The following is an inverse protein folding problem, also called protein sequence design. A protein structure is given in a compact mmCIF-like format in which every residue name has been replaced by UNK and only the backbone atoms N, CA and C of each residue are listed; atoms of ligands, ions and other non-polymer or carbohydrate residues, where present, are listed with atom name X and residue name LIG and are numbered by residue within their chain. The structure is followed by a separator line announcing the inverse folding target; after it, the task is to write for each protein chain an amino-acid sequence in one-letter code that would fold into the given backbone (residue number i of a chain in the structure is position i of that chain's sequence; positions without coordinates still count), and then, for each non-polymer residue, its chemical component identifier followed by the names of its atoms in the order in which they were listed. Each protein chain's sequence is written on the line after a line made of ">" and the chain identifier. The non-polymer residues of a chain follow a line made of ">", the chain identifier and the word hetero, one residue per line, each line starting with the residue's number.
data_IF_376134514548
#
_entry.id   IF_376134514548
#
_cell.length_a   1.000
_cell.length_b   1.000
_cell.length_c   1.000
_cell.angle_alpha   90.00
_cell.angle_beta   90.00
_cell.angle_gamma   90.00
#
_symmetry.space_group_name_H-M   'P 1'
#
loop_
_entity.id
_entity.type
_entity.pdbx_description
1 polymer ?
#
# COMPACT_ATOMS: atom_id res chain seq x y z
N UNK A 1 -20.21 -76.46 0.95
CA UNK A 1 -19.92 -77.09 2.14
C UNK A 1 -18.81 -77.42 2.72
N UNK A 2 -18.11 -76.89 3.74
CA UNK A 2 -17.45 -78.10 4.90
C UNK A 2 -16.41 -76.57 4.99
N UNK A 3 -16.83 -76.20 6.66
CA UNK A 3 -15.99 -75.35 7.66
C UNK A 3 -16.39 -76.93 9.06
N UNK A 4 -15.19 -76.25 9.79
CA UNK A 4 -14.31 -75.48 10.49
C UNK A 4 -12.95 -75.73 10.99
N UNK A 5 -12.41 -75.08 12.08
CA UNK A 5 -11.63 -75.05 12.79
C UNK A 5 -10.03 -75.44 12.27
N UNK A 6 -8.70 -74.80 12.68
CA UNK A 6 -8.15 -74.07 14.08
C UNK A 6 -6.83 -73.66 13.52
N UNK A 7 -6.66 -72.21 14.19
CA UNK A 7 -5.18 -71.98 14.63
C UNK A 7 -5.99 -70.58 15.25
N UNK A 8 -6.58 -70.67 16.18
CA UNK A 8 -6.21 -69.32 17.41
C UNK A 8 -5.17 -69.54 17.97
N UNK A 9 -3.49 -68.64 18.01
CA UNK A 9 -3.16 -68.46 18.96
C UNK A 9 -1.42 -67.15 18.38
N UNK A 10 -1.82 -66.09 18.86
CA UNK A 10 -0.55 -65.02 18.89
C UNK A 10 -0.95 -63.64 18.66
N UNK A 11 -1.59 -63.63 19.79
CA UNK A 11 -1.76 -62.35 20.61
C UNK A 11 -0.47 -61.31 20.35
N UNK A 12 0.09 -59.98 19.06
CA UNK A 12 1.11 -59.35 19.51
C UNK A 12 0.61 -58.26 20.12
N UNK A 13 0.83 -57.91 21.28
CA UNK A 13 0.69 -56.18 22.18
C UNK A 13 0.74 -54.86 21.25
N UNK A 14 0.70 -54.78 19.77
CA UNK A 14 1.05 -53.85 19.44
C UNK A 14 -0.08 -52.81 19.02
N UNK A 15 -1.23 -53.28 19.32
CA UNK A 15 -2.69 -52.82 18.91
C UNK A 15 -3.79 -51.84 20.07
N UNK A 16 -2.26 -51.55 21.00
CA UNK A 16 -3.72 -50.51 21.94
C UNK A 16 -2.45 -49.28 22.74
N UNK A 17 -2.00 -49.03 21.53
CA UNK A 17 -0.87 -47.68 21.74
C UNK A 17 -1.36 -46.71 20.33
N UNK A 18 -2.56 -46.56 19.40
CA UNK A 18 -3.15 -45.84 18.77
C UNK A 18 -4.26 -45.73 18.31
N UNK A 19 -5.23 -45.85 19.96
CA UNK A 19 -6.11 -45.09 20.47
C UNK A 19 -5.96 -43.98 21.31
N UNK A 20 -4.89 -42.98 21.20
CA UNK A 20 -5.95 -41.66 21.52
C UNK A 20 -5.63 -40.74 20.30
N UNK A 21 -6.89 -40.80 19.51
CA UNK A 21 -7.31 -39.88 18.64
C UNK A 21 -7.55 -38.94 19.00
N UNK A 22 -6.68 -37.76 19.61
CA UNK A 22 -6.50 -36.65 19.78
C UNK A 22 -6.98 -35.82 18.41
N UNK A 23 -8.09 -35.67 18.77
CA UNK A 23 -9.49 -34.67 17.66
C UNK A 23 -8.93 -33.52 18.18
N UNK A 24 -7.71 -32.95 17.61
CA UNK A 24 -7.96 -31.67 17.58
C UNK A 24 -8.57 -31.46 16.28
N UNK A 25 -9.59 -30.54 16.77
CA UNK A 25 -10.37 -29.65 16.16
C UNK A 25 -9.81 -28.44 15.55
N UNK A 26 -8.67 -28.62 14.54
CA UNK A 26 -8.32 -27.33 13.92
C UNK A 26 -9.57 -26.76 13.06
N UNK A 27 -10.58 -26.17 14.07
CA UNK A 27 -11.25 -25.01 13.40
C UNK A 27 -10.43 -24.03 13.18
N UNK A 28 -9.92 -24.23 12.07
CA UNK A 28 -9.24 -23.06 11.64
C UNK A 28 -10.41 -22.35 10.55
N UNK A 29 -11.23 -21.96 10.90
CA UNK A 29 -12.22 -20.99 10.60
C UNK A 29 -11.44 -19.91 9.46
N UNK A 30 -10.77 -20.52 8.21
CA UNK A 30 -9.98 -19.18 6.91
C UNK A 30 -11.58 -18.79 6.88
N UNK A 31 -11.77 -17.76 7.66
CA UNK A 31 -12.93 -16.45 7.07
C UNK A 31 -12.84 -16.62 5.60
N UNK A 32 -13.25 -16.63 5.04
CA UNK A 32 -13.05 -16.26 3.22
C UNK A 32 -13.07 -14.64 3.83
N UNK A 33 -11.95 -14.91 3.19
CA UNK A 33 -10.60 -13.20 3.00
C UNK A 33 -11.46 -12.30 1.90
N UNK A 34 -12.36 -12.60 1.70
CA UNK A 34 -13.26 -12.04 0.59
C UNK A 34 -13.64 -10.34 1.04
N UNK A 35 -14.21 -9.17 0.47
CA UNK A 35 -15.11 -8.36 1.17
C UNK A 35 -16.60 -9.04 1.40
N UNK A 36 -17.19 -9.26 2.96
CA UNK A 36 -17.89 -9.57 3.31
C UNK A 36 -19.17 -9.94 2.05
N UNK A 37 -19.57 -10.71 1.59
CA UNK A 37 -20.49 -10.68 0.44
C UNK A 37 -21.73 -9.25 0.86
N UNK A 38 -22.05 -8.58 -0.35
CA UNK A 38 -23.33 -7.81 0.07
C UNK A 38 -22.11 -6.53 0.89
N UNK A 39 -20.69 -6.07 0.99
CA UNK A 39 -20.46 -5.21 1.18
C UNK A 39 -20.68 -3.91 0.77
N UNK A 40 -20.81 -4.08 -0.71
CA UNK A 40 -20.78 -3.04 -1.98
C UNK A 40 -22.06 -2.53 -1.60
N UNK A 41 -23.11 -3.40 -0.92
CA UNK A 41 -24.54 -2.99 -1.18
C UNK A 41 -24.80 -2.53 -0.02
N UNK A 42 -24.07 -2.00 1.05
CA UNK A 42 -24.43 -1.60 1.94
C UNK A 42 -23.32 -0.30 2.25
N UNK A 43 -22.77 0.32 0.86
CA UNK A 43 -22.35 1.15 1.56
C UNK A 43 -23.05 2.18 0.97
N UNK A 44 -23.38 3.43 1.76
CA UNK A 44 -23.91 4.54 1.81
C UNK A 44 -23.00 5.42 1.14
N UNK A 45 -22.10 6.02 1.30
CA UNK A 45 -20.97 6.91 0.56
C UNK A 45 -19.49 6.82 0.91
N UNK A 46 -19.13 7.17 -0.24
CA UNK A 46 -17.20 7.15 0.15
C UNK A 46 -17.11 8.92 0.07
N UNK A 47 -15.96 9.39 1.18
CA UNK A 47 -15.82 10.77 1.02
C UNK A 47 -14.06 10.63 1.12
N UNK A 48 -13.23 10.90 0.39
CA UNK A 48 -11.75 11.19 0.21
C UNK A 48 -11.66 12.60 0.57
N UNK A 49 -10.70 13.33 0.90
CA UNK A 49 -10.19 14.35 1.09
C UNK A 49 -8.84 14.20 1.44
N UNK A 50 -8.23 14.93 0.11
CA UNK A 50 -6.75 14.94 0.46
C UNK A 50 -6.48 16.54 0.97
N UNK A 51 -5.56 16.81 1.78
CA UNK A 51 -4.85 18.17 1.77
C UNK A 51 -3.39 18.04 1.53
N UNK A 52 -2.99 19.24 1.36
CA UNK A 52 -1.76 19.43 1.61
C UNK A 52 -1.37 21.17 1.37
N UNK A 53 -0.82 21.30 2.67
CA UNK A 53 0.50 22.62 2.80
C UNK A 53 1.36 22.18 2.69
N UNK A 54 2.00 23.55 2.32
CA UNK A 54 3.55 23.83 1.80
C UNK A 54 3.97 24.48 1.31
N UNK A 55 4.63 24.48 -0.06
CA UNK A 55 5.16 25.56 -1.09
C UNK A 55 4.17 25.95 -1.48
N UNK A 56 2.70 25.44 -1.39
CA UNK A 56 1.53 25.55 -1.89
C UNK A 56 0.53 25.19 -1.29
N UNK A 57 -1.11 25.13 -1.53
CA UNK A 57 -1.84 24.91 -0.26
C UNK A 57 -2.81 23.33 -1.75
N UNK A 58 -3.28 22.84 -0.90
CA UNK A 58 -4.00 21.74 -1.92
C UNK A 58 -5.28 21.36 -1.09
N UNK A 59 -6.65 21.10 -1.13
CA UNK A 59 -7.96 21.13 -0.66
C UNK A 59 -9.19 19.96 -1.46
N UNK A 60 -9.30 18.79 -1.59
CA UNK A 60 -9.63 18.30 -2.61
C UNK A 60 -10.43 17.48 -1.78
N UNK A 61 -11.89 17.50 -2.23
CA UNK A 61 -12.76 16.31 -2.14
C UNK A 61 -13.82 15.91 -2.84
N UNK A 62 -13.18 14.44 -2.49
CA UNK A 62 -14.39 13.65 -3.65
C UNK A 62 -15.09 13.08 -2.70
N UNK A 63 -16.73 12.75 -3.23
CA UNK A 63 -17.41 12.46 -2.70
C UNK A 63 -18.12 10.73 -3.60
N UNK A 64 -18.48 9.57 -3.69
CA UNK A 64 -19.13 8.93 -3.95
C UNK A 64 -20.23 8.14 -3.31
N UNK A 65 -21.38 8.38 -4.68
CA UNK A 65 -22.41 7.77 -3.75
C UNK A 65 -23.25 6.75 -4.50
N UNK A 66 -23.77 5.90 -4.33
CA UNK A 66 -24.78 4.82 -4.99
C UNK A 66 -25.24 5.52 -6.22
N UNK A 67 -24.89 5.03 -7.44
CA UNK A 67 -25.69 5.92 -8.61
C UNK A 67 -27.37 4.48 -8.52
N UNK A 68 -28.27 5.04 -9.58
CA UNK A 68 -29.93 4.59 -9.63
C UNK A 68 -29.07 3.02 -10.18
N UNK A 69 -30.04 2.21 -9.30
CA UNK A 69 -30.17 0.26 -9.40
C UNK A 69 -28.49 -0.13 -8.94
N UNK A 70 -27.68 0.75 -8.51
CA UNK A 70 -26.16 0.43 -7.23
C UNK A 70 -24.95 -0.13 -8.28
N UNK A 71 -25.28 0.02 -9.70
CA UNK A 71 -24.08 -0.94 -10.77
C UNK A 71 -23.02 0.11 -10.54
N UNK A 72 -22.88 1.38 -10.37
CA UNK A 72 -22.20 3.01 -10.78
C UNK A 72 -22.21 3.35 -8.97
N UNK A 73 -21.20 4.04 -8.95
CA UNK A 73 -21.19 5.29 -7.39
C UNK A 73 -21.04 6.63 -8.10
N UNK A 74 -21.71 7.73 -8.27
CA UNK A 74 -21.85 9.22 -8.86
C UNK A 74 -20.43 9.45 -7.95
N UNK A 75 -19.46 9.90 -8.50
CA UNK A 75 -18.87 10.79 -7.70
C UNK A 75 -18.74 12.41 -8.19
N UNK A 76 -18.54 12.89 -7.20
CA UNK A 76 -18.37 14.36 -7.30
C UNK A 76 -16.78 15.23 -6.80
N UNK A 77 -16.28 16.05 -7.13
CA UNK A 77 -14.87 15.82 -7.14
C UNK A 77 -14.97 17.92 -7.21
N UNK A 78 -14.68 18.08 -5.34
CA UNK A 78 -14.32 19.44 -5.86
C UNK A 78 -12.54 19.56 -5.42
N UNK A 79 -12.25 20.09 -6.72
CA UNK A 79 -10.74 19.88 -7.11
C UNK A 79 -10.14 21.50 -6.42
N UNK A 80 -9.33 21.51 -5.89
CA UNK A 80 -8.28 22.90 -5.94
C UNK A 80 -7.80 23.70 -7.23
N UNK A 81 -9.17 24.21 -7.91
CA UNK A 81 -8.55 24.83 -8.95
C UNK A 81 -8.67 26.06 -8.88
N UNK A 82 -7.77 26.71 -9.24
CA UNK A 82 -7.99 28.96 -9.38
C UNK A 82 -8.39 29.49 -9.99
N UNK A 83 -8.70 28.70 -11.29
CA UNK A 83 -9.95 29.12 -12.27
C UNK A 83 -11.27 29.48 -11.67
N UNK A 84 -11.83 28.43 -10.94
CA UNK A 84 -12.83 27.55 -10.26
C UNK A 84 -13.14 27.04 -8.91
N UNK A 85 -12.78 27.83 -8.08
CA UNK A 85 -12.50 26.98 -6.83
C UNK A 85 -13.79 25.92 -6.28
N UNK A 86 -15.17 26.40 -7.23
CA UNK A 86 -16.46 26.56 -6.52
C UNK A 86 -16.83 24.66 -7.69
N UNK A 87 -15.68 25.05 -8.70
CA UNK A 87 -16.00 23.86 -10.01
C UNK A 87 -15.93 22.12 -9.06
N UNK A 88 -17.14 21.67 -9.54
CA UNK A 88 -17.47 20.22 -9.20
C UNK A 88 -17.22 19.24 -10.30
N UNK A 89 -16.01 18.61 -10.39
CA UNK A 89 -16.39 17.56 -11.45
C UNK A 89 -17.34 16.78 -11.07
N UNK A 90 -18.09 15.65 -11.88
CA UNK A 90 -18.71 14.64 -11.84
C UNK A 90 -18.46 13.42 -12.79
N UNK A 91 -19.08 12.12 -12.43
CA UNK A 91 -18.40 11.32 -13.42
C UNK A 91 -18.58 9.53 -13.03
N UNK A 92 -19.11 9.23 -13.46
CA UNK A 92 -19.74 7.42 -13.03
C UNK A 92 -18.56 6.85 -12.76
N UNK A 93 -18.43 6.33 -11.56
CA UNK A 93 -17.36 5.18 -11.33
C UNK A 93 -17.82 3.63 -11.51
N UNK A 94 -17.30 2.82 -12.19
CA UNK A 94 -17.78 1.34 -11.94
C UNK A 94 -17.94 1.10 -10.42
N UNK A 95 -19.09 0.08 -9.92
CA UNK A 95 -19.47 -0.15 -9.16
C UNK A 95 -17.62 -1.53 -8.45
N UNK A 96 -17.39 -2.15 -9.75
CA UNK A 96 -15.75 -2.85 -9.59
C UNK A 96 -14.68 -2.17 -9.32
N UNK A 97 -14.60 -1.17 -9.09
CA UNK A 97 -13.84 -0.26 -8.56
C UNK A 97 -13.88 0.44 -6.69
N UNK A 98 -14.91 0.74 -6.56
CA UNK A 98 -15.35 0.61 -5.33
C UNK A 98 -15.17 -1.06 -4.40
N UNK A 99 -15.58 -1.97 -4.78
CA UNK A 99 -15.31 -3.38 -4.85
C UNK A 99 -13.83 -3.56 -4.78
N UNK A 100 -13.07 -3.30 -5.13
CA UNK A 100 -11.39 -3.43 -4.99
C UNK A 100 -11.25 -2.47 -4.09
N UNK A 101 -11.45 -1.43 -3.61
CA UNK A 101 -11.16 -0.51 -2.28
C UNK A 101 -11.47 -1.31 -1.09
N UNK A 102 -13.05 -1.88 -1.20
CA UNK A 102 -13.14 -2.52 0.13
C UNK A 102 -12.76 -4.10 0.52
N UNK A 103 -11.86 -4.39 -0.68
CA UNK A 103 -11.39 -5.68 -0.69
C UNK A 103 -10.25 -5.08 0.35
N UNK A 104 -9.35 -4.12 -0.52
CA UNK A 104 -7.68 -3.97 -0.13
C UNK A 104 -7.89 -3.78 1.22
N UNK A 105 -9.07 -2.95 1.64
CA UNK A 105 -9.03 -2.45 3.10
C UNK A 105 -9.21 -3.30 4.12
N UNK A 106 -10.21 -4.18 3.72
CA UNK A 106 -10.66 -5.84 4.98
C UNK A 106 -9.79 -6.74 4.56
N UNK A 107 -8.54 -7.01 3.57
CA UNK A 107 -7.40 -7.77 3.72
C UNK A 107 -6.80 -7.53 4.83
N UNK A 108 -5.99 -8.84 5.49
CA UNK A 108 -5.14 -8.42 6.68
C UNK A 108 -3.92 -7.12 6.07
N UNK A 109 -3.85 -6.58 7.24
CA UNK A 109 -2.53 -5.36 7.09
C UNK A 109 -1.24 -5.86 6.41
N UNK A 110 -0.83 -5.39 5.67
CA UNK A 110 0.12 -5.67 5.31
C UNK A 110 1.71 -5.16 6.13
N UNK A 111 2.70 -5.98 6.29
CA UNK A 111 4.08 -5.88 7.18
C UNK A 111 4.46 -4.77 5.75
N UNK A 112 5.63 -4.07 6.71
CA UNK A 112 5.92 -3.13 5.98
C UNK A 112 7.19 -3.92 4.68
N UNK A 113 7.66 -4.78 5.23
CA UNK A 113 8.81 -5.43 4.47
C UNK A 113 7.88 -5.66 3.19
N UNK A 114 6.57 -6.08 3.55
CA UNK A 114 5.55 -6.78 2.11
C UNK A 114 5.47 -5.51 1.20
N UNK A 115 5.55 -4.45 1.56
CA UNK A 115 4.89 -3.05 1.24
C UNK A 115 5.96 -3.11 0.61
N UNK A 116 7.53 -2.65 0.72
CA UNK A 116 8.72 -2.17 0.36
C UNK A 116 8.96 -3.11 -0.66
N UNK A 117 8.79 -4.27 -0.64
CA UNK A 117 8.92 -5.35 -1.65
C UNK A 117 7.86 -5.34 -2.63
N UNK A 118 6.72 -4.72 -2.61
CA UNK A 118 5.61 -4.32 -3.76
C UNK A 118 6.16 -3.14 -4.27
N UNK A 119 6.72 -2.86 -3.69
CA UNK A 119 7.22 -0.95 -4.06
C UNK A 119 8.49 -1.57 -4.86
N UNK A 120 9.00 -2.17 -4.18
CA UNK A 120 10.18 -2.35 -5.59
C UNK A 120 10.60 -2.59 -6.79
N UNK A 121 9.48 -3.40 -6.96
CA UNK A 121 9.05 -4.23 -8.35
C UNK A 121 8.16 -3.39 -9.31
N UNK A 122 8.16 -1.70 -8.86
CA UNK A 122 7.68 -1.14 -9.05
C UNK A 122 8.27 0.01 -9.82
N UNK A 123 9.59 0.38 -8.74
CA UNK A 123 10.89 0.94 -9.25
C UNK A 123 11.32 0.56 -10.66
N UNK A 124 11.48 1.91 -11.35
CA UNK A 124 12.86 1.51 -12.87
C UNK A 124 13.60 1.43 -12.32
N UNK A 125 14.62 0.94 -12.65
CA UNK A 125 16.24 1.11 -12.06
C UNK A 125 16.71 2.14 -13.37
N UNK A 126 16.76 2.05 -14.17
CA UNK A 126 17.04 3.00 -15.30
C UNK A 126 16.91 4.08 -15.10
N UNK A 127 15.34 4.37 -15.34
CA UNK A 127 14.79 6.08 -14.93
C UNK A 127 15.83 6.74 -13.68
N UNK A 128 15.50 5.49 -12.67
CA UNK A 128 16.19 6.47 -11.14
C UNK A 128 17.70 6.69 -11.98
N UNK A 129 18.51 5.80 -12.10
CA UNK A 129 19.50 6.04 -12.42
C UNK A 129 19.76 7.05 -13.77
N UNK A 130 19.54 7.33 -14.31
CA UNK A 130 19.32 8.67 -15.61
C UNK A 130 19.44 10.12 -14.66
N UNK A 131 18.34 9.95 -13.68
CA UNK A 131 17.97 11.04 -13.02
C UNK A 131 19.02 11.22 -11.91
N UNK A 132 19.76 10.43 -11.20
CA UNK A 132 20.72 9.91 -9.96
C UNK A 132 22.03 10.89 -11.13
N UNK A 133 22.40 10.45 -12.09
CA UNK A 133 23.53 11.03 -12.91
C UNK A 133 23.46 12.22 -13.15
N UNK A 134 21.97 12.87 -13.40
CA UNK A 134 21.75 14.88 -13.50
C UNK A 134 22.42 14.81 -11.94
N UNK A 135 22.65 14.72 -10.67
CA UNK A 135 23.42 15.04 -9.90
C UNK A 135 24.87 15.35 -9.57
N UNK A 136 25.25 14.37 -10.63
CA UNK A 136 26.80 14.62 -10.97
C UNK A 136 27.79 15.98 -11.10
N UNK A 137 27.01 16.83 -10.89
CA UNK A 137 27.44 18.09 -11.44
C UNK A 137 28.34 18.83 -10.74
N UNK A 138 29.05 17.75 -9.37
CA UNK A 138 29.76 18.83 -8.67
C UNK A 138 30.52 17.35 -8.23
N UNK A 139 31.69 17.13 -9.31
CA UNK A 139 32.86 16.16 -9.14
C UNK A 139 33.21 16.07 -7.88
N UNK A 140 32.90 15.24 -7.01
CA UNK A 140 33.88 15.20 -5.89
C UNK A 140 35.49 14.47 -5.51
N UNK A 141 35.89 14.84 -5.03
CA UNK A 141 37.49 14.11 -5.05
C UNK A 141 37.82 12.75 -5.34
N UNK A 142 38.42 12.49 -6.07
CA UNK A 142 38.81 10.81 -6.55
C UNK A 142 37.37 9.79 -6.66
N UNK A 143 36.23 10.93 -7.06
CA UNK A 143 34.82 10.14 -7.58
C UNK A 143 35.13 10.48 -9.36
N UNK A 144 35.33 9.63 -9.98
CA UNK A 144 34.80 10.06 -11.28
C UNK A 144 33.95 9.34 -11.86
N UNK A 145 33.27 9.80 -13.02
CA UNK A 145 31.84 9.79 -13.31
C UNK A 145 30.87 8.67 -13.31
N UNK A 146 32.74 7.40 -14.18
CA UNK A 146 32.33 6.05 -14.36
C UNK A 146 32.01 5.14 -12.72
N UNK A 147 32.87 6.10 -11.71
CA UNK A 147 32.67 5.38 -10.61
C UNK A 147 31.39 5.60 -9.77
N UNK A 148 31.05 6.93 -9.72
CA UNK A 148 29.79 7.38 -9.74
C UNK A 148 28.76 6.53 -10.28
N UNK A 149 28.33 6.20 -11.42
CA UNK A 149 27.60 6.01 -12.03
C UNK A 149 27.53 4.14 -11.92
N UNK A 150 28.75 3.40 -11.68
CA UNK A 150 28.72 1.86 -11.15
C UNK A 150 28.18 1.71 -9.97
N UNK A 151 28.48 3.20 -8.99
CA UNK A 151 28.00 2.66 -7.17
C UNK A 151 26.49 2.95 -7.51
N UNK A 152 25.89 3.60 -8.46
CA UNK A 152 24.51 4.18 -8.52
C UNK A 152 23.76 3.29 -8.77
N UNK A 153 24.32 2.49 -10.45
CA UNK A 153 24.08 1.37 -10.39
C UNK A 153 23.87 -0.14 -9.47
N UNK A 154 24.79 -0.10 -8.47
CA UNK A 154 25.06 -1.35 -7.68
C UNK A 154 24.12 -0.96 -6.55
N UNK A 155 23.35 0.42 -6.39
CA UNK A 155 22.31 0.78 -5.36
C UNK A 155 21.12 0.13 -5.86
N UNK A 156 21.02 0.41 -7.30
CA UNK A 156 19.84 -0.01 -8.01
C UNK A 156 19.37 -1.37 -8.21
N UNK A 157 20.10 -2.62 -7.75
CA UNK A 157 20.21 -4.34 -7.98
C UNK A 157 19.46 -4.86 -6.60
N UNK A 158 18.54 -5.69 -6.78
CA UNK A 158 17.00 -6.07 -6.37
C UNK A 158 17.17 -5.97 -4.78
N UNK A 159 18.25 -6.43 -3.86
CA UNK A 159 18.04 -6.44 -2.56
C UNK A 159 18.90 -4.57 -2.11
N UNK A 160 20.23 -4.32 -2.86
CA UNK A 160 20.46 -3.12 -2.17
C UNK A 160 18.83 -1.83 -2.62
N UNK A 161 18.48 -2.16 -3.30
CA UNK A 161 17.37 -1.08 -3.90
C UNK A 161 16.28 -1.13 -2.63
N UNK A 162 16.13 -2.89 -2.87
CA UNK A 162 14.54 -3.02 -1.24
C UNK A 162 15.61 -2.52 0.14
N UNK A 163 16.74 -2.04 0.45
CA UNK A 163 17.64 -1.42 1.48
C UNK A 163 17.25 -0.36 1.20
N UNK A 164 17.57 0.51 -0.04
CA UNK A 164 17.06 2.01 -0.04
C UNK A 164 16.11 1.91 0.56
N UNK A 165 14.95 1.44 -0.14
CA UNK A 165 13.35 1.92 0.07
C UNK A 165 13.11 1.53 1.32
N UNK A 166 14.10 0.73 2.23
CA UNK A 166 13.58 0.03 3.47
C UNK A 166 14.30 1.30 4.46
N UNK A 167 15.13 2.14 4.11
CA UNK A 167 15.80 2.97 4.62
C UNK A 167 15.32 4.55 4.47
N UNK A 168 14.43 4.76 2.93
CA UNK A 168 13.55 5.88 2.53
C UNK A 168 12.40 5.55 3.42
N UNK A 169 11.59 4.77 3.64
CA UNK A 169 10.54 4.48 4.27
C UNK A 169 10.74 4.80 5.67
N UNK A 170 11.74 4.34 6.21
CA UNK A 170 12.21 5.05 7.74
C UNK A 170 12.80 6.60 8.35
N UNK A 171 13.25 6.42 7.50
CA UNK A 171 14.19 7.45 8.01
C UNK A 171 13.56 9.10 6.51
N UNK A 172 12.59 8.34 6.17
CA UNK A 172 12.21 10.18 5.31
C UNK A 172 11.77 11.21 5.69
N UNK A 173 12.73 11.99 6.43
CA UNK A 173 12.61 13.12 7.09
C UNK A 173 12.22 13.64 6.15
N UNK A 174 11.28 15.06 5.67
CA UNK A 174 11.18 16.05 5.16
C UNK A 174 10.00 16.84 6.28
N UNK A 175 10.52 18.01 5.72
CA UNK A 175 10.52 19.27 6.37
C UNK A 175 9.31 20.58 6.24
N UNK A 176 8.68 19.96 4.98
CA UNK A 176 8.28 21.65 4.13
C UNK A 176 7.03 21.20 3.71
N UNK A 177 6.65 19.93 2.98
CA UNK A 177 5.33 19.16 2.99
C UNK A 177 4.66 18.28 3.60
N UNK A 178 3.21 19.12 4.17
CA UNK A 178 2.20 17.79 5.10
C UNK A 178 1.00 17.63 4.20
N UNK A 179 1.54 16.49 3.42
CA UNK A 179 -0.22 16.08 2.98
C UNK A 179 -0.56 14.84 4.12
N UNK A 180 -1.91 15.25 3.66
CA UNK A 180 -3.23 14.71 4.46
C UNK A 180 -4.27 14.09 3.61
N UNK A 181 -4.12 12.56 3.51
CA UNK A 181 -5.09 11.66 2.84
C UNK A 181 -6.13 10.99 3.99
N UNK A 182 -7.43 11.54 4.05
CA UNK A 182 -8.46 10.75 5.05
C UNK A 182 -9.57 10.11 4.00
N UNK A 183 -9.79 8.94 4.40
CA UNK A 183 -11.25 8.53 3.59
C UNK A 183 -12.26 7.84 4.70
N UNK A 184 -13.14 8.19 4.53
CA UNK A 184 -14.87 7.89 5.46
C UNK A 184 -15.39 6.73 4.35
N UNK A 185 -15.66 5.77 4.66
CA UNK A 185 -16.07 4.64 4.17
C UNK A 185 -17.57 4.20 5.12
N UNK A 186 -18.62 5.12 4.82
CA UNK A 186 -19.94 5.20 5.16
C UNK A 186 -20.88 3.80 4.76
N UNK A 187 -21.38 3.66 5.90
CA UNK A 187 -22.60 2.09 5.79
C UNK A 187 -23.59 2.20 6.60
N UNK A 188 -24.88 1.72 5.98
CA UNK A 188 -26.09 1.76 6.11
C UNK A 188 -26.29 0.70 6.90
N UNK A 189 -25.41 -0.05 7.20
CA UNK A 189 -25.70 -1.20 8.76
C UNK A 189 -24.82 -1.64 9.24
N UNK A 190 -23.46 -1.13 9.29
CA UNK A 190 -21.82 -1.17 9.63
C UNK A 190 -21.22 -0.20 10.19
N UNK A 191 -20.16 -0.41 10.89
CA UNK A 191 -19.65 1.32 11.75
C UNK A 191 -19.01 1.37 10.44
N UNK A 192 -18.65 3.09 10.55
CA UNK A 192 -18.05 3.78 9.56
C UNK A 192 -16.89 3.37 9.61
N UNK A 193 -16.12 2.76 8.33
CA UNK A 193 -14.97 2.70 8.17
C UNK A 193 -13.85 4.25 8.34
N UNK A 194 -12.84 4.28 8.59
CA UNK A 194 -11.76 5.15 8.28
C UNK A 194 -10.44 4.74 8.13
N UNK A 195 -10.08 5.31 7.27
CA UNK A 195 -8.53 5.27 6.95
C UNK A 195 -7.80 6.89 6.59
N UNK A 196 -6.59 6.61 6.98
CA UNK A 196 -5.71 7.66 6.68
C UNK A 196 -4.05 7.85 6.65
N UNK A 197 -3.37 8.51 5.90
CA UNK A 197 -2.26 8.77 5.89
C UNK A 197 -1.60 10.19 5.39
N UNK A 198 -1.28 10.37 6.11
CA UNK A 198 0.35 11.39 6.05
C UNK A 198 1.22 11.43 5.90
N UNK A 199 1.45 10.51 4.97
CA UNK A 199 2.36 10.14 4.47
C UNK A 199 3.38 10.69 3.17
N UNK A 200 4.60 11.36 3.22
CA UNK A 200 4.92 11.43 2.10
C UNK A 200 5.48 11.19 0.51
N UNK A 201 5.93 9.98 0.99
CA UNK A 201 6.71 8.73 0.53
C UNK A 201 5.63 8.12 -0.69
N UNK A 202 6.55 7.60 -1.27
CA UNK A 202 5.54 6.73 -2.07
C UNK A 202 4.30 5.98 -2.51
N UNK A 203 3.34 6.25 -3.04
CA UNK A 203 2.02 5.31 -2.60
C UNK A 203 1.22 6.52 -1.32
N UNK A 204 2.01 7.29 -0.54
CA UNK A 204 1.32 7.35 0.78
C UNK A 204 1.40 6.08 1.86
N UNK A 205 2.08 5.57 2.00
CA UNK A 205 2.45 4.45 2.75
C UNK A 205 3.34 4.94 4.11
N UNK A 206 2.69 4.75 5.57
CA UNK A 206 1.72 3.87 5.27
C UNK A 206 0.53 3.80 5.78
N UNK A 207 -0.84 2.91 5.39
CA UNK A 207 -2.10 4.20 5.99
C UNK A 207 -2.30 3.28 7.54
N UNK A 208 -3.23 4.14 7.86
CA UNK A 208 -3.56 3.49 9.63
C UNK A 208 -5.58 3.52 9.17
N UNK A 209 -5.56 2.60 9.83
CA UNK A 209 -7.12 2.10 9.42
C UNK A 209 -7.86 2.28 11.27
N UNK A 210 -9.05 2.53 11.15
CA UNK A 210 -9.78 3.11 11.81
C UNK A 210 -9.60 4.41 12.32
N UNK A 211 -10.40 5.13 12.66
CA UNK A 211 -10.37 6.41 13.56
C UNK A 211 -9.74 6.73 14.40
N UNK A 212 -8.44 7.21 14.32
CA UNK A 212 -7.47 7.65 15.35
C UNK A 212 -8.02 8.30 16.87
N UNK A 213 -8.96 8.82 16.67
CA UNK A 213 -9.53 9.61 18.12
C UNK A 213 -10.80 9.25 18.52
N UNK A 214 -11.19 7.88 17.73
CA UNK A 214 -12.20 7.35 18.75
C UNK A 214 -11.87 5.85 19.95
N UNK A 215 -10.76 5.68 19.79
CA UNK A 215 -10.70 4.92 20.98
C UNK A 215 -10.46 3.07 20.35
N UNK A 216 -10.84 3.19 19.38
CA UNK A 216 -10.42 1.62 18.73
C UNK A 216 -8.74 1.63 18.29
N UNK A 217 -8.71 0.18 18.61
CA UNK A 217 -7.53 0.30 18.08
C UNK A 217 -6.85 0.02 16.60
N UNK A 218 -6.19 1.91 16.17
CA UNK A 218 -5.81 2.08 15.32
C UNK A 218 -4.90 0.71 14.60
N UNK A 219 -5.07 0.07 13.28
CA UNK A 219 -4.20 -0.68 12.90
C UNK A 219 -3.53 0.11 11.50
N UNK A 220 -1.80 0.30 11.47
CA UNK A 220 -1.00 0.28 10.47
C UNK A 220 -1.18 -1.03 9.24
N UNK A 221 -1.41 -0.75 8.17
CA UNK A 221 -1.08 -1.20 7.02
C UNK A 221 -0.10 -0.32 5.87
N UNK A 222 0.50 -1.61 5.13
CA UNK A 222 1.42 -0.76 4.66
C UNK A 222 1.12 -1.87 2.86
N UNK A 223 0.14 -1.63 2.81
CA UNK A 223 -0.64 -2.39 1.67
C UNK A 223 -1.14 -1.61 0.45
N UNK A 224 -0.04 -1.67 -0.29
CA UNK A 224 0.31 -1.15 -1.86
C UNK A 224 -1.05 -1.23 -2.67
N UNK A 225 -1.91 -2.26 -2.56
CA UNK A 225 -3.65 -2.15 -2.98
C UNK A 225 -4.37 -1.24 -2.69
N UNK A 226 -4.36 -0.82 -0.98
CA UNK A 226 -5.09 0.78 -0.69
C UNK A 226 -4.91 1.73 -1.62
N UNK A 227 -3.67 2.31 -1.66
CA UNK A 227 -3.05 3.06 -2.27
C UNK A 227 -3.62 3.14 -3.79
N UNK A 228 -3.57 1.88 -4.68
CA UNK A 228 -3.74 1.60 -6.20
C UNK A 228 -5.45 1.57 -6.11
N UNK A 229 -6.22 1.00 -5.17
CA UNK A 229 -7.80 0.73 -5.21
C UNK A 229 -7.83 2.51 -4.78
N UNK A 230 -7.92 3.38 -4.12
CA UNK A 230 -8.23 4.80 -4.06
C UNK A 230 -7.50 5.24 -5.54
N UNK A 231 -6.54 5.38 -5.80
CA UNK A 231 -6.00 5.85 -6.86
C UNK A 231 -7.34 6.12 -8.34
N UNK A 232 -7.58 4.85 -8.58
CA UNK A 232 -8.67 4.47 -9.79
C UNK A 232 -9.78 5.59 -9.55
N UNK A 233 -9.70 5.73 -7.97
CA UNK A 233 -11.54 6.19 -7.64
C UNK A 233 -11.38 8.03 -8.33
N UNK A 234 -10.28 8.27 -8.52
CA UNK A 234 -10.07 9.63 -8.18
C UNK A 234 -10.03 10.25 -9.75
N UNK A 235 -10.08 11.62 -10.14
CA UNK A 235 -9.97 11.57 -11.52
C UNK A 235 -8.45 12.14 -11.75
N UNK A 236 -8.16 11.63 -13.02
CA UNK A 236 -6.71 12.03 -13.39
C UNK A 236 -6.18 13.25 -12.97
N UNK A 237 -6.73 14.49 -13.30
CA UNK A 237 -6.52 15.87 -12.72
C UNK A 237 -6.36 15.90 -11.12
N UNK A 238 -6.90 14.87 -10.92
CA UNK A 238 -6.86 15.68 -9.31
C UNK A 238 -4.87 15.51 -8.67
N UNK A 239 -4.60 16.18 -7.63
CA UNK A 239 -3.76 15.90 -6.96
C UNK A 239 -3.62 14.82 -6.08
N UNK A 240 -4.89 14.52 -5.39
CA UNK A 240 -4.56 13.24 -5.11
C UNK A 240 -4.33 11.97 -5.78
N UNK A 241 -5.04 11.81 -6.89
CA UNK A 241 -4.43 11.19 -7.87
C UNK A 241 -3.31 10.82 -8.11
N UNK A 242 -2.82 12.43 -8.81
CA UNK A 242 -1.22 12.38 -8.63
C UNK A 242 -0.83 11.70 -7.59
N UNK A 243 -0.91 12.17 -6.20
CA UNK A 243 -0.10 11.95 -5.08
C UNK A 243 -0.20 10.36 -4.68
N UNK A 244 -1.26 9.61 -5.26
CA UNK A 244 -1.11 8.23 -4.80
C UNK A 244 -0.75 7.83 -6.14
N UNK A 245 -0.52 8.00 -7.21
CA UNK A 245 0.56 7.84 -8.35
C UNK A 245 1.69 8.37 -8.38
N UNK A 246 2.14 9.38 -8.13
CA UNK A 246 3.47 10.13 -8.11
C UNK A 246 4.29 9.46 -7.62
N UNK A 247 5.32 8.97 -8.39
CA UNK A 247 6.87 8.50 -8.31
C UNK A 247 7.96 9.71 -7.45
N UNK A 248 7.49 9.94 -6.17
CA UNK A 248 8.46 10.81 -5.53
C UNK A 248 9.15 9.97 -5.31
N UNK A 249 10.12 9.70 -6.33
CA UNK A 249 11.28 8.64 -7.05
C UNK A 249 12.52 10.30 -6.37
N UNK A 250 11.82 11.65 -6.40
CA UNK A 250 13.03 12.35 -6.25
C UNK A 250 14.28 12.03 -4.95
N UNK A 251 13.29 12.37 -4.08
CA UNK A 251 14.08 11.49 -2.38
C UNK A 251 14.60 10.26 -2.09
N UNK A 252 14.28 9.10 -3.61
CA UNK A 252 14.82 8.16 -3.18
C UNK A 252 16.44 8.40 -4.56
N UNK A 253 16.18 9.02 -5.50
CA UNK A 253 17.20 9.35 -6.44
C UNK A 253 18.07 10.05 -5.42
N UNK A 254 17.99 11.38 -4.70
CA UNK A 254 18.73 12.04 -4.41
C UNK A 254 19.63 11.06 -3.00
N UNK A 255 18.96 10.47 -2.33
CA UNK A 255 19.25 8.94 -1.29
C UNK A 255 20.38 8.30 -1.93
N UNK A 256 20.39 7.85 -3.63
CA UNK A 256 20.81 7.08 -4.21
C UNK A 256 22.15 7.67 -4.56
N UNK A 257 22.09 9.24 -4.59
CA UNK A 257 22.89 10.17 -5.04
C UNK A 257 24.27 10.07 -4.11
N UNK A 258 23.56 10.47 -3.01
CA UNK A 258 24.01 10.49 -1.88
C UNK A 258 25.27 9.15 -1.37
N UNK A 259 24.09 8.15 -1.44
CA UNK A 259 25.13 6.76 -1.20
C UNK A 259 25.77 6.92 -2.23
N UNK A 260 25.98 6.98 -3.35
CA UNK A 260 27.01 7.05 -4.30
C UNK A 260 28.19 7.45 -3.95
N UNK A 261 28.17 8.89 -3.95
CA UNK A 261 28.64 9.87 -3.51
C UNK A 261 29.64 9.29 -2.31
N UNK A 262 29.20 9.06 -0.87
CA UNK A 262 29.72 8.69 0.52
C UNK A 262 30.44 7.16 0.05
N UNK A 263 30.20 6.58 -0.77
CA UNK A 263 30.86 4.98 -1.07
C UNK A 263 32.07 5.73 -2.13
N UNK A 264 32.03 6.03 -2.73
CA UNK A 264 33.27 6.78 -3.49
C UNK A 264 34.22 6.91 -2.79
N UNK A 265 33.78 7.89 -1.71
CA UNK A 265 34.97 8.58 -0.76
C UNK A 265 35.66 7.73 0.24
N UNK A 266 35.44 6.47 0.50
CA UNK A 266 35.75 5.47 1.17
C UNK A 266 36.68 4.75 0.69
N UNK A 267 37.04 4.53 -0.66
CA UNK A 267 37.70 4.15 -1.54
C UNK A 267 39.06 4.41 -1.71
N UNK A 268 39.34 6.00 -1.17
CA UNK A 268 39.73 7.01 -1.65
C UNK A 268 40.76 7.44 -0.17
N UNK A 269 40.55 6.92 1.10
CA UNK A 269 40.99 6.83 1.82
C UNK A 269 42.15 5.83 2.35
#
# INVERSE_FOLDING_TARGET
>A
MVTPLEYIRRLSRWARALMMLGVVLVTGCSAPHGPPAGALQDVQSIEIRYQYSGWGRVDEVHRLEPGAGRRTFQRSSQLDSQEDPDAVVTDAIPAQRVAELLWAVSAPPWPRERGVDAVARRVRPARILEQVLSYYSTPERGCTPRAFEARAHALLQRDSLKGQLGRYYANGIWTDDDPAMRVVIRYEHRPTQVLASNERTLLMLPWVLGDPGAGDAAVTTWSVPVSQALRRLLPESSKAFERLGRREDGSLVERIAATARVACKVQHR
#
